data_IF_265835658679
#
_entry.id   IF_265835658679
#
_cell.length_a   1.000
_cell.length_b   1.000
_cell.length_c   1.000
_cell.angle_alpha   90.00
_cell.angle_beta   90.00
_cell.angle_gamma   90.00
#
_symmetry.space_group_name_H-M   'P 1'
#
loop_
_entity.id
_entity.type
_entity.pdbx_description
1 polymer ?
#
# COMPACT_ATOMS: atom_id res chain seq x y z
N UNK A 1 -4.98 -17.19 -9.37
CA UNK A 1 -5.51 -15.52 -10.76
C UNK A 1 -5.28 -16.51 -11.91
N UNK A 2 -6.36 -15.78 -13.20
CA UNK A 2 -6.35 -16.26 -14.59
C UNK A 2 -5.06 -16.56 -15.42
N UNK A 3 -4.25 -16.20 -14.77
CA UNK A 3 -2.80 -16.17 -15.63
C UNK A 3 -2.61 -17.95 -15.17
N UNK A 4 -2.82 -18.68 -14.36
CA UNK A 4 -2.46 -19.83 -13.62
C UNK A 4 -3.30 -20.76 -15.12
N UNK A 5 -4.16 -20.21 -15.27
CA UNK A 5 -5.28 -21.16 -16.22
C UNK A 5 -5.14 -20.82 -17.86
N UNK A 6 -4.69 -19.64 -18.22
CA UNK A 6 -4.98 -19.14 -19.94
C UNK A 6 -3.72 -18.82 -20.08
N UNK A 7 -2.40 -19.17 -19.27
CA UNK A 7 -0.55 -18.36 -19.36
C UNK A 7 -0.75 -17.42 -20.28
N UNK A 8 -1.82 -16.26 -20.06
CA UNK A 8 -1.64 -14.98 -20.58
C UNK A 8 -1.10 -13.69 -19.60
N UNK A 9 -0.16 -13.29 -20.31
CA UNK A 9 0.31 -12.22 -19.52
C UNK A 9 -0.72 -10.52 -19.87
N UNK A 10 -1.06 -10.05 -18.73
CA UNK A 10 -1.74 -8.99 -18.85
C UNK A 10 -1.71 -7.99 -17.94
N UNK A 11 -1.96 -6.62 -18.38
CA UNK A 11 -1.84 -5.82 -16.68
C UNK A 11 -2.49 -5.76 -15.88
N UNK A 12 -3.14 -6.84 -15.98
CA UNK A 12 -4.06 -7.22 -14.55
C UNK A 12 -3.30 -8.16 -14.01
N UNK A 13 -2.96 -9.08 -14.73
CA UNK A 13 -1.70 -10.32 -14.44
C UNK A 13 -0.35 -9.09 -13.47
N UNK A 14 -0.04 -8.45 -13.86
CA UNK A 14 1.15 -7.45 -13.11
C UNK A 14 0.78 -7.00 -12.01
N UNK A 15 -0.72 -6.33 -11.48
CA UNK A 15 -1.52 -5.98 -10.72
C UNK A 15 -1.50 -6.80 -9.41
N UNK A 16 -1.81 -8.13 -9.77
CA UNK A 16 -1.76 -9.17 -8.90
C UNK A 16 -0.60 -9.57 -8.29
N UNK A 17 0.57 -9.72 -9.36
CA UNK A 17 1.69 -9.79 -8.67
C UNK A 17 2.44 -8.58 -8.08
N UNK A 18 2.23 -7.31 -8.25
CA UNK A 18 2.58 -6.08 -7.59
C UNK A 18 1.28 -6.15 -6.15
N UNK A 19 0.62 -6.96 -6.00
CA UNK A 19 -0.32 -6.76 -5.15
C UNK A 19 0.46 -7.95 -3.67
N UNK A 20 1.14 -8.99 -4.35
CA UNK A 20 2.15 -9.79 -3.72
C UNK A 20 3.26 -9.00 -2.99
N UNK A 21 4.25 -8.40 -3.76
CA UNK A 21 4.95 -7.64 -3.63
C UNK A 21 4.36 -6.74 -2.58
N UNK A 22 3.45 -6.11 -2.42
CA UNK A 22 2.69 -4.79 -1.63
C UNK A 22 2.67 -5.79 -0.49
N UNK A 23 2.06 -7.58 -0.67
CA UNK A 23 1.74 -8.01 0.78
C UNK A 23 2.75 -9.04 1.46
N UNK A 24 3.80 -8.93 0.73
CA UNK A 24 5.67 -9.39 1.21
C UNK A 24 5.80 -7.74 2.20
N UNK A 25 5.75 -6.70 1.74
CA UNK A 25 6.51 -5.61 1.89
C UNK A 25 5.71 -5.17 3.34
N UNK A 26 4.03 -5.19 3.56
CA UNK A 26 3.42 -5.15 4.57
C UNK A 26 3.53 -5.91 5.44
N UNK A 27 3.78 -6.93 5.21
CA UNK A 27 3.77 -8.04 6.81
C UNK A 27 5.47 -9.13 6.38
N UNK A 28 6.24 -8.52 5.84
CA UNK A 28 7.53 -8.36 5.74
C UNK A 28 8.93 -7.73 6.73
N UNK A 29 9.82 -8.06 7.20
CA UNK A 29 10.87 -7.37 7.93
C UNK A 29 10.80 -6.26 7.88
N UNK A 30 10.69 -5.05 8.53
CA UNK A 30 11.26 -3.44 7.93
C UNK A 30 12.35 -3.64 7.22
N UNK A 31 12.41 -2.81 6.55
CA UNK A 31 13.60 -2.55 5.94
C UNK A 31 14.74 -1.17 7.05
N UNK A 32 15.81 -1.77 7.01
CA UNK A 32 16.20 -0.98 8.33
C UNK A 32 16.73 0.27 7.69
N UNK A 33 15.75 1.09 7.03
CA UNK A 33 16.10 2.51 7.59
C UNK A 33 15.51 3.31 8.67
N UNK A 34 16.49 3.98 9.55
CA UNK A 34 15.99 4.08 10.77
C UNK A 34 15.11 5.31 10.59
N UNK A 35 14.53 6.00 9.04
CA UNK A 35 13.80 6.90 8.46
C UNK A 35 12.15 6.13 8.52
N UNK A 36 12.28 5.06 8.05
CA UNK A 36 11.08 4.30 8.04
C UNK A 36 10.38 3.93 8.40
N UNK A 37 11.02 3.31 10.02
CA UNK A 37 10.37 2.94 11.45
C UNK A 37 9.45 3.85 12.22
N UNK A 38 8.44 4.64 11.60
CA UNK A 38 7.38 5.06 12.33
C UNK A 38 6.58 3.99 12.18
N UNK A 39 5.58 4.71 13.57
CA UNK A 39 3.93 3.50 13.48
C UNK A 39 3.04 4.12 12.25
N UNK A 40 2.91 3.42 12.01
CA UNK A 40 1.72 3.35 10.29
C UNK A 40 0.67 3.25 11.44
N UNK A 41 -0.28 4.33 11.15
CA UNK A 41 -1.74 4.21 12.11
C UNK A 41 -2.38 3.02 11.21
N UNK A 42 -3.23 2.16 12.36
CA UNK A 42 -4.48 1.41 12.23
C UNK A 42 -4.85 1.33 10.55
N UNK A 43 -5.53 2.75 10.48
CA UNK A 43 -6.13 3.34 9.96
C UNK A 43 -5.32 3.05 8.19
N UNK A 44 -3.91 3.63 7.97
CA UNK A 44 -2.97 3.34 6.91
C UNK A 44 -3.00 1.93 6.87
N UNK A 45 -2.57 1.09 7.71
CA UNK A 45 -2.32 -0.69 7.23
C UNK A 45 -3.71 -0.89 7.21
N UNK A 46 -4.78 -1.00 7.14
CA UNK A 46 -6.34 -0.67 7.51
C UNK A 46 -6.47 -0.80 5.43
N UNK A 47 -6.32 0.52 5.06
CA UNK A 47 -6.31 1.08 3.59
C UNK A 47 -5.28 0.23 2.92
N UNK A 48 -4.30 0.23 3.35
CA UNK A 48 -3.04 -0.77 2.17
C UNK A 48 -3.74 -1.74 1.91
N UNK A 49 -4.42 -2.46 3.13
CA UNK A 49 -4.43 -4.09 2.92
C UNK A 49 -5.80 -4.45 2.27
N UNK A 50 -6.66 -3.11 2.42
CA UNK A 50 -8.10 -2.91 1.18
C UNK A 50 -7.44 -2.93 -0.47
N UNK A 51 -6.35 -2.86 -0.45
CA UNK A 51 -5.85 -1.82 -1.46
C UNK A 51 -4.97 -3.37 -2.03
N UNK A 52 -4.16 -4.20 -1.57
CA UNK A 52 -3.78 -5.39 -1.75
C UNK A 52 -4.69 -6.62 -2.34
N UNK A 53 -5.87 -6.19 -1.06
CA UNK A 53 -6.66 -7.45 -1.21
C UNK A 53 -7.40 -6.90 -2.38
N UNK A 54 -7.70 -6.06 -2.80
CA UNK A 54 -8.43 -5.81 -4.45
C UNK A 54 -7.04 -6.09 -5.22
N UNK A 55 -6.45 -5.77 -5.53
CA UNK A 55 -5.09 -6.15 -6.12
C UNK A 55 -4.78 -7.80 -6.63
N UNK A 56 -5.15 -8.38 -5.48
CA UNK A 56 -4.84 -10.08 -5.34
C UNK A 56 -6.17 -10.51 -6.25
N UNK A 57 -7.37 -10.04 -6.32
CA UNK A 57 -8.82 -10.76 -6.61
C UNK A 57 -8.52 -11.78 -7.62
N UNK A 58 -9.24 -12.64 -7.45
CA UNK A 58 -9.12 -14.02 -8.90
C UNK A 58 -9.31 -13.52 -9.77
N UNK A 59 -10.65 -13.12 -9.81
CA UNK A 59 -11.04 -12.48 -11.20
C UNK A 59 -10.41 -11.18 -11.77
N UNK A 60 -9.80 -10.72 -12.70
CA UNK A 60 -9.07 -9.65 -13.62
C UNK A 60 -9.67 -8.73 -13.31
N UNK A 61 -11.24 -8.65 -13.96
CA UNK A 61 -12.19 -7.13 -13.96
C UNK A 61 -12.19 -6.29 -12.57
N UNK A 62 -12.43 -7.25 -11.47
CA UNK A 62 -12.34 -6.97 -10.10
C UNK A 62 -11.28 -6.12 -9.44
N UNK A 63 -10.08 -6.44 -10.36
CA UNK A 63 -8.98 -6.19 -10.06
C UNK A 63 -8.89 -4.39 -10.63
N UNK A 64 -8.12 -3.50 -9.42
CA UNK A 64 -8.03 -2.47 -10.36
C UNK A 64 -6.74 -2.55 -11.62
N UNK A 65 -6.88 -0.99 -12.17
CA UNK A 65 -5.62 -0.36 -13.00
C UNK A 65 -4.48 -0.13 -12.35
N UNK A 66 -3.59 -0.47 -12.93
CA UNK A 66 -1.85 0.19 -12.02
C UNK A 66 -2.11 1.64 -11.70
N UNK A 67 -2.50 2.43 -12.44
CA UNK A 67 -3.12 3.84 -12.17
C UNK A 67 -3.97 4.11 -11.34
N UNK A 68 -4.75 3.37 -11.03
CA UNK A 68 -5.47 3.61 -9.67
C UNK A 68 -4.61 2.95 -8.83
N UNK A 69 -4.13 1.88 -8.66
CA UNK A 69 -2.66 1.26 -7.76
C UNK A 69 -2.29 2.55 -7.22
N UNK A 70 -1.59 3.18 -7.94
CA UNK A 70 -0.50 4.14 -7.68
C UNK A 70 -1.48 5.59 -7.32
N UNK A 71 -2.52 6.06 -7.78
CA UNK A 71 -3.26 6.90 -7.31
C UNK A 71 -3.55 6.84 -5.76
N UNK A 72 -4.41 5.68 -5.11
CA UNK A 72 -4.41 5.09 -3.89
C UNK A 72 -3.12 5.07 -2.89
N UNK A 73 -2.17 5.10 -3.76
CA UNK A 73 -0.86 4.71 -2.87
C UNK A 73 -0.07 5.91 -2.73
N UNK A 74 -0.28 7.15 -3.80
CA UNK A 74 -0.06 8.45 -3.25
C UNK A 74 -0.95 9.38 -2.34
N UNK A 75 -2.10 8.55 -2.23
CA UNK A 75 -3.00 9.15 -1.20
C UNK A 75 -2.60 8.72 0.21
N UNK A 76 -2.09 7.52 0.36
CA UNK A 76 -1.66 6.84 1.49
C UNK A 76 -0.47 7.74 1.72
N UNK A 77 0.32 8.24 1.00
CA UNK A 77 1.88 8.99 1.55
C UNK A 77 1.46 10.18 1.38
N UNK A 78 0.33 10.55 1.16
CA UNK A 78 -0.04 12.46 1.81
C UNK A 78 -0.35 12.23 3.28
N UNK A 79 -1.12 11.46 3.79
CA UNK A 79 -1.83 11.51 5.09
C UNK A 79 -0.79 11.23 5.80
N UNK A 80 0.63 10.13 5.65
CA UNK A 80 1.60 10.20 6.80
C UNK A 80 2.31 12.10 6.67
N UNK A 81 2.58 12.87 5.53
CA UNK A 81 3.02 14.05 5.92
C UNK A 81 2.22 14.91 5.76
N UNK A 82 0.60 14.96 6.29
CA UNK A 82 -0.29 15.65 7.38
C UNK A 82 0.22 15.31 8.31
N UNK A 83 0.10 14.00 9.44
CA UNK A 83 0.52 13.91 10.35
C UNK A 83 1.87 14.47 10.96
N UNK A 84 3.14 14.14 9.98
CA UNK A 84 4.24 15.24 10.43
C UNK A 84 4.17 16.62 10.84
N UNK A 85 3.33 17.17 10.34
CA UNK A 85 2.98 18.59 10.13
C UNK A 85 2.29 18.71 11.95
N UNK A 86 1.43 18.17 12.13
CA UNK A 86 0.62 18.65 13.22
C UNK A 86 1.21 17.88 15.03
N UNK A 87 2.29 16.55 14.19
CA UNK A 87 2.97 16.25 15.90
C UNK A 87 4.05 17.29 15.91
N UNK A 88 4.76 18.23 15.21
CA UNK A 88 5.44 19.17 15.38
C UNK A 88 5.40 19.93 16.43
N UNK A 89 4.07 20.84 15.97
CA UNK A 89 3.16 21.79 16.37
C UNK A 89 2.90 21.32 18.43
N UNK A 90 2.32 19.91 18.67
CA UNK A 90 2.38 19.84 19.84
C UNK A 90 3.43 19.60 20.94
N UNK A 91 4.77 19.61 20.43
CA UNK A 91 5.99 19.09 21.42
C UNK A 91 6.85 20.97 21.77
N UNK A 92 6.19 21.96 21.26
CA UNK A 92 6.33 23.11 21.89
C UNK A 92 5.92 23.97 22.92
N UNK A 93 4.82 24.14 23.76
CA UNK A 93 4.11 24.25 24.89
C UNK A 93 4.83 23.38 26.43
N UNK A 94 5.90 22.90 26.27
CA UNK A 94 5.88 21.91 27.52
C UNK A 94 7.39 22.27 28.09
N UNK A 95 7.95 23.23 28.01
CA UNK A 95 9.21 23.90 29.06
C UNK A 95 9.25 25.16 28.91
#
# INVERSE_FOLDING_TARGET
PEYFHTSQLTEKSDVYSFGVVLAELLTGKRPIDPRVVREESLEQLQAMAELIKRCMFMNSEDRPTMKEVAMELEGLRKFSKNHHHQQAYGLHESK
#
